data_IF_284321544000
#
_entry.id   IF_284321544000
#
_cell.length_a   1.000
_cell.length_b   1.000
_cell.length_c   1.000
_cell.angle_alpha   90.00
_cell.angle_beta   90.00
_cell.angle_gamma   90.00
#
_symmetry.space_group_name_H-M   'P 1'
#
loop_
_entity.id
_entity.type
_entity.pdbx_description
1 polymer ?
2 water ?
#
# COMPACT_ATOMS: atom_id res chain seq x y z
N UNK A 3 -16.86 -16.19 6.00
CA UNK A 3 -15.42 -16.01 5.78
C UNK A 3 -15.19 -14.97 4.66
N UNK A 4 -14.04 -14.32 4.65
CA UNK A 4 -13.74 -13.30 3.66
C UNK A 4 -12.61 -13.74 2.73
N UNK A 5 -12.43 -13.00 1.64
CA UNK A 5 -11.29 -13.15 0.74
C UNK A 5 -10.52 -11.83 0.80
N UNK A 6 -9.37 -11.84 1.49
CA UNK A 6 -8.52 -10.66 1.58
C UNK A 6 -7.52 -10.63 0.43
N UNK A 7 -7.31 -9.45 -0.12
CA UNK A 7 -6.29 -9.23 -1.14
C UNK A 7 -5.27 -8.26 -0.57
N UNK A 8 -4.05 -8.74 -0.35
CA UNK A 8 -3.03 -7.98 0.36
C UNK A 8 -2.12 -7.31 -0.67
N UNK A 9 -1.89 -6.01 -0.49
CA UNK A 9 -1.29 -5.13 -1.48
C UNK A 9 -0.13 -4.38 -0.84
N UNK A 10 1.10 -4.73 -1.24
CA UNK A 10 2.31 -4.12 -0.68
C UNK A 10 2.50 -2.68 -1.20
N UNK A 11 3.52 -2.01 -0.64
CA UNK A 11 3.88 -0.67 -1.04
C UNK A 11 5.07 -0.67 -1.98
N UNK A 12 5.57 0.53 -2.29
CA UNK A 12 6.57 0.61 -3.35
C UNK A 12 7.90 0.11 -2.81
N UNK A 13 8.69 -0.47 -3.70
CA UNK A 13 9.95 -1.16 -3.42
C UNK A 13 9.75 -2.44 -2.62
N UNK A 14 8.51 -2.85 -2.36
CA UNK A 14 8.28 -4.08 -1.60
C UNK A 14 7.57 -5.10 -2.51
N UNK A 15 7.09 -6.17 -1.89
CA UNK A 15 6.51 -7.27 -2.62
C UNK A 15 5.59 -8.07 -1.73
N UNK A 16 5.00 -9.12 -2.29
CA UNK A 16 4.06 -9.94 -1.53
C UNK A 16 4.68 -10.46 -0.25
N UNK A 17 6.02 -10.61 -0.23
CA UNK A 17 6.72 -11.23 0.88
C UNK A 17 6.53 -10.50 2.22
N UNK A 18 6.20 -9.21 2.20
CA UNK A 18 5.96 -8.52 3.48
C UNK A 18 4.78 -9.11 4.26
N UNK A 19 3.87 -9.82 3.57
CA UNK A 19 2.70 -10.42 4.20
C UNK A 19 2.94 -11.86 4.68
N UNK A 20 4.20 -12.31 4.75
CA UNK A 20 4.48 -13.71 5.02
C UNK A 20 4.10 -14.11 6.45
N UNK A 21 3.98 -13.18 7.39
CA UNK A 21 3.48 -13.53 8.72
C UNK A 21 1.96 -13.42 8.80
N UNK A 22 1.38 -12.44 8.14
CA UNK A 22 -0.05 -12.20 8.26
C UNK A 22 -0.90 -13.22 7.48
N UNK A 23 -0.42 -13.67 6.32
CA UNK A 23 -1.24 -14.58 5.51
C UNK A 23 -1.53 -15.89 6.23
N UNK A 24 -0.57 -16.62 6.78
CA UNK A 24 -0.93 -17.82 7.55
C UNK A 24 -1.89 -17.55 8.71
N UNK A 25 -1.81 -16.38 9.36
CA UNK A 25 -2.72 -16.12 10.47
C UNK A 25 -4.16 -15.93 9.99
N UNK A 26 -4.36 -15.12 8.94
CA UNK A 26 -5.70 -14.98 8.36
C UNK A 26 -6.22 -16.31 7.86
N UNK A 27 -5.36 -17.15 7.28
CA UNK A 27 -5.81 -18.46 6.83
C UNK A 27 -6.16 -19.37 8.00
N UNK A 28 -5.43 -19.27 9.12
CA UNK A 28 -5.80 -20.01 10.33
C UNK A 28 -7.12 -19.55 10.92
N UNK A 29 -7.59 -18.34 10.58
CA UNK A 29 -8.94 -17.93 10.96
C UNK A 29 -10.01 -18.38 9.96
N UNK A 30 -9.62 -19.08 8.90
CA UNK A 30 -10.56 -19.62 7.94
C UNK A 30 -10.76 -18.82 6.66
N UNK A 31 -10.01 -17.74 6.46
CA UNK A 31 -10.26 -16.87 5.33
C UNK A 31 -9.43 -17.28 4.10
N UNK A 32 -9.85 -16.79 2.95
CA UNK A 32 -9.03 -16.88 1.74
C UNK A 32 -8.15 -15.64 1.64
N UNK A 33 -6.89 -15.83 1.22
CA UNK A 33 -5.93 -14.74 1.17
C UNK A 33 -5.16 -14.82 -0.13
N UNK A 34 -5.09 -13.70 -0.85
CA UNK A 34 -4.22 -13.53 -2.01
C UNK A 34 -3.25 -12.40 -1.69
N UNK A 35 -1.95 -12.65 -1.81
CA UNK A 35 -0.95 -11.60 -1.67
C UNK A 35 -0.22 -11.45 -3.01
N UNK A 36 -0.49 -10.33 -3.70
CA UNK A 36 0.01 -10.06 -5.05
C UNK A 36 1.38 -9.38 -5.03
N UNK A 37 2.21 -9.71 -6.03
CA UNK A 37 3.32 -8.86 -6.45
C UNK A 37 2.81 -7.91 -7.53
N UNK A 38 2.92 -6.60 -7.30
CA UNK A 38 2.62 -5.65 -8.35
C UNK A 38 3.75 -5.65 -9.39
N UNK A 39 3.62 -4.81 -10.42
CA UNK A 39 4.59 -4.84 -11.52
C UNK A 39 5.99 -4.53 -11.01
N UNK A 40 6.97 -5.27 -11.54
CA UNK A 40 8.37 -5.05 -11.22
C UNK A 40 8.64 -5.09 -9.72
N UNK A 41 7.86 -5.88 -8.98
CA UNK A 41 8.02 -6.00 -7.54
C UNK A 41 8.09 -7.47 -7.15
N UNK A 42 8.79 -7.76 -6.06
CA UNK A 42 8.82 -9.14 -5.60
C UNK A 42 9.47 -10.00 -6.66
N UNK A 43 8.79 -11.06 -7.08
CA UNK A 43 9.29 -11.96 -8.13
C UNK A 43 8.61 -11.69 -9.48
N UNK A 44 7.97 -10.53 -9.64
CA UNK A 44 7.47 -10.14 -10.96
C UNK A 44 8.66 -10.02 -11.91
N UNK A 45 8.53 -10.53 -13.15
CA UNK A 45 9.67 -10.53 -14.09
C UNK A 45 10.06 -9.14 -14.61
N UNK A 46 9.15 -8.17 -14.63
CA UNK A 46 9.45 -6.90 -15.26
C UNK A 46 10.40 -6.06 -14.42
N UNK A 47 11.03 -5.09 -15.09
CA UNK A 47 11.84 -4.05 -14.45
C UNK A 47 11.05 -2.75 -14.41
N UNK A 48 11.36 -1.89 -13.44
CA UNK A 48 10.60 -0.65 -13.27
C UNK A 48 10.68 0.21 -14.55
N UNK A 49 11.78 0.14 -15.28
CA UNK A 49 11.93 0.99 -16.45
C UNK A 49 10.94 0.66 -17.57
N UNK A 50 10.27 -0.49 -17.52
CA UNK A 50 9.17 -0.80 -18.44
C UNK A 50 7.83 -0.21 -18.00
N UNK A 51 7.74 0.40 -16.82
CA UNK A 51 6.47 0.82 -16.22
C UNK A 51 6.39 2.35 -16.26
N UNK A 52 5.31 2.86 -16.84
CA UNK A 52 5.22 4.29 -17.14
C UNK A 52 4.24 5.10 -16.29
N UNK A 53 3.57 4.45 -15.33
CA UNK A 53 2.58 5.12 -14.50
C UNK A 53 2.20 4.17 -13.34
N UNK A 54 1.63 4.74 -12.25
CA UNK A 54 0.96 3.92 -11.24
C UNK A 54 -0.12 2.99 -11.76
N UNK A 55 -0.83 3.38 -12.81
CA UNK A 55 -1.87 2.51 -13.33
C UNK A 55 -1.28 1.23 -13.93
N UNK A 56 -0.21 1.35 -14.71
CA UNK A 56 0.51 0.15 -15.20
C UNK A 56 1.19 -0.61 -14.07
N UNK A 57 1.70 0.13 -13.08
CA UNK A 57 2.27 -0.50 -11.89
C UNK A 57 1.24 -1.40 -11.21
N UNK A 58 -0.03 -1.00 -11.22
CA UNK A 58 -1.13 -1.72 -10.58
C UNK A 58 -1.68 -2.90 -11.39
N UNK A 59 -1.12 -3.19 -12.57
CA UNK A 59 -1.75 -4.17 -13.46
C UNK A 59 -2.05 -5.52 -12.81
N UNK A 60 -1.15 -6.15 -12.04
CA UNK A 60 -1.53 -7.45 -11.47
C UNK A 60 -2.72 -7.38 -10.54
N UNK A 61 -2.99 -6.24 -9.89
CA UNK A 61 -4.17 -6.14 -9.04
C UNK A 61 -5.43 -6.01 -9.90
N UNK A 62 -5.39 -5.14 -10.91
CA UNK A 62 -6.51 -5.03 -11.84
C UNK A 62 -6.82 -6.36 -12.52
N UNK A 63 -5.78 -7.08 -12.96
CA UNK A 63 -5.98 -8.36 -13.64
C UNK A 63 -6.55 -9.40 -12.69
N UNK A 64 -6.09 -9.43 -11.44
CA UNK A 64 -6.69 -10.33 -10.46
C UNK A 64 -8.16 -10.02 -10.29
N UNK A 65 -8.52 -8.75 -10.14
CA UNK A 65 -9.89 -8.37 -9.89
C UNK A 65 -10.77 -8.66 -11.10
N UNK A 66 -10.27 -8.36 -12.29
CA UNK A 66 -10.97 -8.74 -13.53
C UNK A 66 -11.30 -10.23 -13.55
N UNK A 67 -10.42 -11.07 -13.00
CA UNK A 67 -10.65 -12.51 -13.03
C UNK A 67 -11.67 -12.98 -11.99
N UNK A 68 -12.11 -12.12 -11.08
CA UNK A 68 -13.14 -12.53 -10.10
C UNK A 68 -14.47 -12.75 -10.81
N UNK A 69 -15.11 -13.91 -10.61
CA UNK A 69 -16.41 -14.13 -11.24
C UNK A 69 -17.46 -13.22 -10.63
N UNK A 70 -18.55 -12.95 -11.35
CA UNK A 70 -19.54 -11.99 -10.86
C UNK A 70 -20.11 -12.42 -9.51
N UNK A 71 -20.34 -11.43 -8.63
CA UNK A 71 -20.86 -11.66 -7.31
C UNK A 71 -19.82 -11.98 -6.25
N UNK A 72 -18.56 -12.18 -6.64
CA UNK A 72 -17.48 -12.37 -5.68
C UNK A 72 -16.92 -11.01 -5.29
N UNK A 73 -16.88 -10.74 -3.99
CA UNK A 73 -16.30 -9.51 -3.48
C UNK A 73 -15.08 -9.82 -2.62
N UNK A 74 -14.14 -8.89 -2.60
CA UNK A 74 -12.91 -9.07 -1.85
C UNK A 74 -12.72 -7.88 -0.92
N UNK A 75 -11.95 -8.09 0.13
CA UNK A 75 -11.52 -7.01 1.01
C UNK A 75 -10.08 -6.68 0.65
N UNK A 76 -9.84 -5.48 0.14
CA UNK A 76 -8.48 -5.07 -0.18
C UNK A 76 -7.79 -4.55 1.08
N UNK A 77 -6.52 -4.92 1.25
CA UNK A 77 -5.69 -4.48 2.37
C UNK A 77 -4.41 -3.95 1.77
N UNK A 78 -4.18 -2.64 1.88
CA UNK A 78 -2.99 -2.00 1.33
C UNK A 78 -2.08 -1.51 2.43
N UNK A 79 -0.78 -1.54 2.14
CA UNK A 79 0.25 -1.05 3.06
C UNK A 79 1.05 0.06 2.38
N UNK A 80 1.34 1.14 3.10
CA UNK A 80 2.19 2.25 2.61
C UNK A 80 1.57 2.81 1.33
N UNK A 81 2.33 2.90 0.22
CA UNK A 81 1.79 3.42 -1.04
C UNK A 81 0.68 2.55 -1.66
N UNK A 82 0.51 1.31 -1.18
CA UNK A 82 -0.53 0.44 -1.70
C UNK A 82 -1.92 1.02 -1.63
N UNK A 83 -2.15 1.99 -0.73
CA UNK A 83 -3.41 2.72 -0.74
C UNK A 83 -3.72 3.37 -2.08
N UNK A 84 -2.70 3.72 -2.87
CA UNK A 84 -2.95 4.30 -4.18
C UNK A 84 -3.36 3.24 -5.20
N UNK A 85 -2.73 2.06 -5.16
CA UNK A 85 -3.19 0.94 -5.97
C UNK A 85 -4.66 0.61 -5.68
N UNK A 86 -5.08 0.75 -4.41
CA UNK A 86 -6.48 0.52 -4.05
C UNK A 86 -7.40 1.49 -4.79
N UNK A 87 -7.04 2.78 -4.76
CA UNK A 87 -7.88 3.78 -5.40
C UNK A 87 -8.01 3.54 -6.90
N UNK A 88 -6.90 3.17 -7.57
CA UNK A 88 -6.95 2.83 -8.99
C UNK A 88 -7.86 1.62 -9.22
N UNK A 89 -7.64 0.54 -8.46
CA UNK A 89 -8.51 -0.62 -8.61
C UNK A 89 -9.96 -0.27 -8.36
N UNK A 90 -10.22 0.61 -7.37
CA UNK A 90 -11.60 0.94 -7.00
C UNK A 90 -12.34 1.72 -8.08
N UNK A 91 -11.62 2.46 -8.93
CA UNK A 91 -12.26 3.21 -10.01
C UNK A 91 -12.58 2.34 -11.21
N UNK A 92 -12.21 1.07 -11.20
CA UNK A 92 -12.60 0.14 -12.24
C UNK A 92 -13.45 -1.01 -11.73
N UNK A 93 -13.25 -1.46 -10.49
CA UNK A 93 -13.94 -2.65 -9.97
C UNK A 93 -14.57 -2.40 -8.59
N UNK A 94 -15.11 -1.19 -8.37
CA UNK A 94 -15.71 -0.90 -7.07
C UNK A 94 -16.78 -1.92 -6.68
N UNK A 95 -17.46 -2.52 -7.66
CA UNK A 95 -18.51 -3.46 -7.30
C UNK A 95 -17.96 -4.79 -6.80
N UNK A 96 -16.69 -5.09 -7.06
CA UNK A 96 -16.04 -6.30 -6.57
C UNK A 96 -15.38 -6.09 -5.20
N UNK A 97 -15.50 -4.92 -4.60
CA UNK A 97 -14.76 -4.58 -3.39
C UNK A 97 -15.76 -4.44 -2.24
N UNK A 98 -15.69 -5.36 -1.27
CA UNK A 98 -16.55 -5.26 -0.09
C UNK A 98 -16.10 -4.15 0.85
N UNK A 99 -14.79 -3.93 0.96
CA UNK A 99 -14.21 -2.89 1.80
C UNK A 99 -12.74 -2.76 1.48
N UNK A 100 -12.16 -1.60 1.78
CA UNK A 100 -10.72 -1.39 1.68
C UNK A 100 -10.20 -0.99 3.05
N UNK A 101 -9.08 -1.60 3.43
CA UNK A 101 -8.41 -1.37 4.71
C UNK A 101 -7.04 -0.80 4.40
N UNK A 102 -6.75 0.38 4.96
CA UNK A 102 -5.49 1.07 4.73
C UNK A 102 -4.66 0.94 6.00
N UNK A 103 -3.56 0.20 5.93
CA UNK A 103 -2.70 -0.13 7.07
C UNK A 103 -1.39 0.62 6.91
N UNK A 104 -1.15 1.61 7.77
CA UNK A 104 0.05 2.44 7.68
C UNK A 104 0.26 2.92 6.24
N UNK A 105 -0.80 3.50 5.69
CA UNK A 105 -0.87 3.64 4.24
C UNK A 105 -1.30 5.04 3.85
N UNK A 106 -1.06 5.38 2.58
CA UNK A 106 -1.61 6.61 2.03
C UNK A 106 -3.11 6.43 1.85
N UNK A 107 -3.84 7.54 1.92
CA UNK A 107 -5.30 7.55 1.78
C UNK A 107 -5.68 8.66 0.81
N UNK A 108 -5.72 8.36 -0.49
CA UNK A 108 -6.05 9.40 -1.48
C UNK A 108 -7.53 9.77 -1.39
N UNK A 109 -7.89 10.92 -1.97
CA UNK A 109 -9.28 11.35 -1.90
C UNK A 109 -9.84 11.60 -3.31
N UNK A 110 -11.02 12.21 -3.36
CA UNK A 110 -11.67 12.55 -4.63
C UNK A 110 -11.66 14.04 -4.94
N UNK A 111 -11.44 14.89 -3.95
CA UNK A 111 -11.52 16.33 -4.15
C UNK A 111 -10.27 16.92 -4.76
N UNK A 112 -9.12 16.27 -4.59
CA UNK A 112 -7.85 16.82 -5.06
C UNK A 112 -7.19 15.84 -6.03
N UNK A 113 -6.07 16.26 -6.60
CA UNK A 113 -5.39 15.44 -7.61
C UNK A 113 -4.76 14.20 -6.97
N UNK A 114 -4.55 13.14 -7.76
CA UNK A 114 -4.13 11.86 -7.17
C UNK A 114 -2.78 11.90 -6.47
N UNK A 115 -1.95 12.90 -6.74
CA UNK A 115 -0.68 13.04 -6.01
C UNK A 115 -0.81 13.77 -4.68
N UNK A 116 -2.02 14.21 -4.30
CA UNK A 116 -2.23 15.12 -3.16
C UNK A 116 -1.54 14.60 -1.89
N UNK A 117 -1.85 13.36 -1.50
CA UNK A 117 -1.36 12.89 -0.21
C UNK A 117 0.12 12.55 -0.28
N UNK A 118 0.63 12.31 -1.48
CA UNK A 118 2.06 12.06 -1.67
C UNK A 118 2.86 13.35 -1.53
N UNK A 119 2.38 14.45 -2.13
CA UNK A 119 3.05 15.72 -1.88
C UNK A 119 3.00 16.11 -0.41
N UNK A 120 1.88 15.84 0.27
CA UNK A 120 1.85 16.11 1.70
C UNK A 120 2.84 15.24 2.46
N UNK A 121 3.06 14.00 2.01
CA UNK A 121 4.01 13.12 2.66
C UNK A 121 5.45 13.63 2.55
N UNK A 122 5.83 14.22 1.40
CA UNK A 122 7.21 14.73 1.31
C UNK A 122 7.44 16.04 2.03
N UNK A 123 6.40 16.81 2.32
CA UNK A 123 6.59 17.95 3.21
C UNK A 123 6.80 17.47 4.64
N UNK A 124 6.00 16.49 5.08
CA UNK A 124 6.13 16.00 6.45
C UNK A 124 7.41 15.20 6.63
N UNK A 125 7.85 14.48 5.60
CA UNK A 125 9.05 13.63 5.70
C UNK A 125 9.90 13.81 4.46
N UNK A 126 10.70 14.88 4.41
CA UNK A 126 11.49 15.18 3.20
C UNK A 126 12.87 14.54 3.13
N UNK A 127 13.37 13.88 4.17
CA UNK A 127 14.74 13.38 4.17
C UNK A 127 14.70 11.86 4.16
N UNK A 128 15.01 11.27 3.02
CA UNK A 128 14.95 9.83 2.86
C UNK A 128 16.30 9.16 3.06
N UNK A 129 17.24 9.85 3.71
CA UNK A 129 18.51 9.29 4.22
C UNK A 129 19.30 8.70 3.06
N UNK A 130 19.73 7.43 3.14
CA UNK A 130 20.59 6.86 2.10
C UNK A 130 19.81 6.39 0.86
N UNK A 131 18.56 6.80 0.69
CA UNK A 131 17.79 6.38 -0.48
C UNK A 131 18.43 6.97 -1.75
N UNK A 132 18.61 6.15 -2.78
CA UNK A 132 19.18 6.61 -4.05
C UNK A 132 18.09 6.82 -5.10
N UNK A 133 18.38 7.65 -6.09
CA UNK A 133 17.40 8.03 -7.12
C UNK A 133 18.05 7.91 -8.49
N UNK A 134 17.20 7.71 -9.49
CA UNK A 134 17.64 7.62 -10.87
C UNK A 134 16.50 8.10 -11.75
N UNK A 135 16.81 8.34 -13.03
CA UNK A 135 15.80 8.74 -14.00
C UNK A 135 15.78 7.79 -15.19
N UNK A 136 14.59 7.60 -15.74
CA UNK A 136 14.40 6.92 -17.01
C UNK A 136 13.22 7.55 -17.73
N UNK A 137 13.11 7.28 -19.02
CA UNK A 137 12.00 7.80 -19.81
C UNK A 137 11.12 6.65 -20.28
N UNK A 138 9.82 6.84 -20.14
CA UNK A 138 8.87 5.85 -20.63
C UNK A 138 7.66 6.62 -21.11
N UNK A 139 7.20 6.28 -22.31
CA UNK A 139 6.07 6.92 -22.95
C UNK A 139 6.28 8.44 -23.03
N UNK A 140 7.51 8.85 -23.31
CA UNK A 140 7.81 10.26 -23.49
C UNK A 140 7.95 11.09 -22.21
N UNK A 141 7.80 10.49 -21.03
CA UNK A 141 7.85 11.24 -19.78
C UNK A 141 9.09 10.82 -18.99
N UNK A 142 9.72 11.78 -18.32
CA UNK A 142 10.89 11.50 -17.49
C UNK A 142 10.41 11.11 -16.09
N UNK A 143 10.75 9.91 -15.65
CA UNK A 143 10.24 9.34 -14.41
C UNK A 143 11.42 9.18 -13.45
N UNK A 144 11.23 9.60 -12.21
CA UNK A 144 12.25 9.44 -11.20
C UNK A 144 11.99 8.16 -10.42
N UNK A 145 12.92 7.21 -10.53
CA UNK A 145 12.85 5.98 -9.78
C UNK A 145 13.67 6.10 -8.51
N UNK A 146 13.40 5.18 -7.58
CA UNK A 146 14.14 5.20 -6.32
C UNK A 146 14.38 3.79 -5.82
N UNK A 147 15.38 3.68 -4.95
CA UNK A 147 15.66 2.47 -4.19
C UNK A 147 15.83 2.89 -2.73
N UNK A 148 14.93 2.42 -1.86
CA UNK A 148 14.95 2.79 -0.45
C UNK A 148 16.29 2.44 0.20
N UNK A 149 16.89 3.43 0.87
CA UNK A 149 18.16 3.19 1.54
C UNK A 149 18.05 2.18 2.66
N UNK A 150 19.12 1.40 2.85
CA UNK A 150 19.12 0.38 3.90
C UNK A 150 19.01 1.00 5.28
N UNK A 151 19.64 2.17 5.49
CA UNK A 151 19.56 2.86 6.77
C UNK A 151 18.16 3.42 6.99
N UNK A 152 17.54 4.00 5.96
CA UNK A 152 16.13 4.38 6.09
C UNK A 152 15.28 3.18 6.43
N UNK A 153 15.49 2.06 5.73
CA UNK A 153 14.72 0.84 6.04
C UNK A 153 14.90 0.43 7.49
N UNK A 154 16.13 0.46 7.98
CA UNK A 154 16.40 -0.01 9.34
C UNK A 154 15.74 0.88 10.37
N UNK A 155 15.88 2.19 10.21
CA UNK A 155 15.54 3.15 11.26
C UNK A 155 14.12 3.66 11.18
N UNK A 156 13.56 3.78 9.97
CA UNK A 156 12.27 4.42 9.82
C UNK A 156 11.13 3.50 9.39
N UNK A 157 11.42 2.36 8.78
CA UNK A 157 10.35 1.43 8.41
C UNK A 157 10.34 0.22 9.32
N UNK A 158 11.48 -0.46 9.46
CA UNK A 158 11.60 -1.67 10.27
C UNK A 158 12.12 -1.36 11.67
N UNK A 159 11.68 -0.24 12.26
CA UNK A 159 12.23 0.22 13.54
C UNK A 159 12.23 -0.86 14.61
N UNK A 160 11.13 -1.59 14.73
CA UNK A 160 10.95 -2.56 15.80
C UNK A 160 11.03 -4.01 15.32
N UNK A 161 11.30 -4.25 14.03
CA UNK A 161 11.40 -5.62 13.52
C UNK A 161 12.73 -6.24 13.92
N UNK A 162 12.70 -7.55 14.14
CA UNK A 162 13.92 -8.29 14.43
C UNK A 162 14.86 -8.32 13.23
N UNK A 163 16.13 -8.64 13.47
CA UNK A 163 17.10 -8.65 12.37
C UNK A 163 16.76 -9.62 11.25
N UNK A 164 16.04 -10.71 11.56
CA UNK A 164 15.68 -11.69 10.53
C UNK A 164 14.62 -11.13 9.58
N UNK A 165 13.76 -10.23 10.05
CA UNK A 165 12.81 -9.58 9.14
C UNK A 165 13.50 -8.48 8.35
N UNK A 166 14.30 -7.66 9.05
CA UNK A 166 15.03 -6.60 8.36
C UNK A 166 15.89 -7.19 7.24
N UNK A 167 16.48 -8.37 7.46
CA UNK A 167 17.34 -8.96 6.43
C UNK A 167 16.55 -9.24 5.16
N UNK A 168 15.32 -9.75 5.28
CA UNK A 168 14.48 -9.97 4.11
C UNK A 168 14.33 -8.69 3.28
N UNK A 169 14.22 -7.54 3.96
CA UNK A 169 14.07 -6.28 3.23
C UNK A 169 15.33 -5.93 2.45
N UNK A 170 16.51 -6.08 3.06
CA UNK A 170 17.74 -5.79 2.32
C UNK A 170 17.89 -6.69 1.12
N UNK A 171 17.24 -7.84 1.18
CA UNK A 171 17.45 -9.00 0.33
C UNK A 171 16.46 -8.91 -0.83
N UNK A 172 15.24 -8.42 -0.54
CA UNK A 172 14.13 -8.47 -1.48
C UNK A 172 13.60 -7.13 -1.98
N UNK A 173 13.83 -6.02 -1.28
CA UNK A 173 13.34 -4.74 -1.82
C UNK A 173 14.02 -4.45 -3.16
N UNK A 174 13.28 -3.84 -4.08
CA UNK A 174 13.79 -3.57 -5.42
C UNK A 174 13.53 -2.10 -5.76
N UNK A 175 14.19 -1.61 -6.79
CA UNK A 175 13.95 -0.24 -7.23
C UNK A 175 12.52 -0.08 -7.72
N UNK A 176 11.97 1.11 -7.53
CA UNK A 176 10.59 1.38 -7.92
C UNK A 176 10.51 2.85 -8.32
N UNK A 177 9.31 3.41 -8.25
CA UNK A 177 9.09 4.83 -8.44
C UNK A 177 7.81 5.24 -7.72
N UNK A 178 7.77 6.49 -7.28
CA UNK A 178 6.53 7.10 -6.80
C UNK A 178 5.64 7.58 -7.93
N UNK A 179 6.16 7.67 -9.15
CA UNK A 179 5.39 8.19 -10.31
C UNK A 179 4.69 9.49 -9.94
N UNK A 180 5.41 10.34 -9.22
CA UNK A 180 4.77 11.48 -8.56
C UNK A 180 4.28 12.51 -9.58
N UNK A 181 5.09 12.79 -10.60
CA UNK A 181 4.67 13.73 -11.65
C UNK A 181 3.52 13.16 -12.48
N UNK A 182 3.58 11.86 -12.78
CA UNK A 182 2.48 11.22 -13.50
C UNK A 182 1.20 11.25 -12.67
N UNK A 183 1.32 11.00 -11.36
CA UNK A 183 0.15 11.05 -10.50
C UNK A 183 -0.48 12.43 -10.52
N UNK A 184 0.33 13.48 -10.60
CA UNK A 184 -0.21 14.84 -10.52
C UNK A 184 -1.10 15.15 -11.72
N UNK A 185 -0.77 14.60 -12.88
CA UNK A 185 -1.51 14.83 -14.12
C UNK A 185 -2.62 13.80 -14.34
N UNK A 186 -2.71 12.75 -13.53
CA UNK A 186 -3.74 11.74 -13.75
C UNK A 186 -5.11 12.30 -13.39
N UNK A 187 -6.16 11.93 -14.12
CA UNK A 187 -7.52 12.29 -13.70
C UNK A 187 -7.80 11.88 -12.26
N UNK A 188 -8.58 12.71 -11.58
CA UNK A 188 -8.92 12.50 -10.17
C UNK A 188 -9.60 11.15 -9.98
N UNK A 189 -9.38 10.54 -8.81
CA UNK A 189 -10.20 9.41 -8.42
C UNK A 189 -11.64 9.87 -8.29
N UNK A 190 -12.57 8.99 -8.63
CA UNK A 190 -13.93 9.43 -8.84
C UNK A 190 -14.79 9.14 -7.61
N UNK A 191 -15.81 9.98 -7.43
CA UNK A 191 -16.74 9.78 -6.33
C UNK A 191 -17.53 8.49 -6.51
N UNK A 192 -17.89 8.19 -7.76
CA UNK A 192 -18.73 7.02 -8.03
C UNK A 192 -17.97 5.72 -7.82
N UNK A 193 -16.68 5.68 -8.14
CA UNK A 193 -15.92 4.47 -7.99
C UNK A 193 -15.24 4.39 -6.64
N UNK A 194 -14.00 4.89 -6.57
CA UNK A 194 -13.23 4.89 -5.34
C UNK A 194 -14.00 5.53 -4.20
N UNK A 195 -14.62 6.68 -4.48
CA UNK A 195 -15.36 7.41 -3.48
C UNK A 195 -16.45 6.59 -2.80
N UNK A 196 -16.93 5.55 -3.47
CA UNK A 196 -18.08 4.82 -2.99
C UNK A 196 -17.73 3.65 -2.07
N UNK A 197 -16.47 3.25 -1.96
CA UNK A 197 -16.19 2.05 -1.18
C UNK A 197 -16.02 2.38 0.29
N UNK A 198 -16.35 1.39 1.12
CA UNK A 198 -16.09 1.48 2.55
C UNK A 198 -14.58 1.44 2.81
N UNK A 199 -14.12 2.33 3.68
CA UNK A 199 -12.70 2.56 3.92
C UNK A 199 -12.41 2.50 5.42
N UNK A 200 -11.46 1.65 5.80
CA UNK A 200 -11.07 1.46 7.19
C UNK A 200 -9.58 1.79 7.31
N UNK A 201 -9.24 2.67 8.24
CA UNK A 201 -7.90 3.25 8.33
C UNK A 201 -7.21 2.80 9.60
N UNK A 202 -6.07 2.13 9.45
CA UNK A 202 -5.32 1.53 10.55
C UNK A 202 -3.95 2.19 10.62
N UNK A 203 -3.58 2.67 11.81
CA UNK A 203 -2.36 3.44 11.95
C UNK A 203 -1.79 3.29 13.36
N UNK A 204 -0.52 3.67 13.51
CA UNK A 204 0.14 3.71 14.81
C UNK A 204 0.87 5.04 14.89
N UNK A 205 0.85 5.66 16.07
CA UNK A 205 1.62 6.89 16.25
C UNK A 205 3.10 6.61 16.47
N UNK A 206 3.52 5.34 16.51
CA UNK A 206 4.94 5.01 16.58
C UNK A 206 5.55 4.85 15.20
N UNK A 207 4.78 5.09 14.16
CA UNK A 207 5.29 5.04 12.80
C UNK A 207 6.34 6.14 12.61
N UNK A 208 7.56 5.75 12.21
CA UNK A 208 8.67 6.69 12.09
C UNK A 208 8.88 7.23 10.66
N UNK A 209 7.98 6.94 9.70
CA UNK A 209 8.07 7.58 8.38
C UNK A 209 6.73 8.21 7.99
N UNK A 210 5.64 7.46 8.16
CA UNK A 210 4.30 8.04 8.08
C UNK A 210 3.99 8.64 9.46
N UNK A 211 4.52 9.84 9.70
CA UNK A 211 4.51 10.48 11.02
C UNK A 211 3.09 10.77 11.50
N UNK A 212 2.87 10.85 12.82
CA UNK A 212 1.53 11.18 13.33
C UNK A 212 0.90 12.40 12.66
N UNK A 213 1.67 13.47 12.42
CA UNK A 213 1.12 14.62 11.71
C UNK A 213 0.52 14.21 10.37
N UNK A 214 1.25 13.40 9.59
CA UNK A 214 0.73 12.96 8.29
C UNK A 214 -0.49 12.07 8.46
N UNK A 215 -0.39 11.07 9.32
CA UNK A 215 -1.45 10.08 9.46
C UNK A 215 -2.74 10.74 9.98
N UNK A 216 -2.59 11.71 10.89
CA UNK A 216 -3.76 12.42 11.41
C UNK A 216 -4.32 13.38 10.37
N UNK A 217 -3.43 14.05 9.62
CA UNK A 217 -3.90 14.95 8.58
C UNK A 217 -4.75 14.19 7.56
N UNK A 218 -4.37 12.93 7.27
CA UNK A 218 -5.13 12.16 6.29
C UNK A 218 -6.53 11.85 6.80
N UNK A 219 -6.65 11.51 8.08
CA UNK A 219 -7.96 11.25 8.68
C UNK A 219 -8.83 12.49 8.58
N UNK A 220 -8.28 13.65 8.94
CA UNK A 220 -9.03 14.90 8.84
C UNK A 220 -9.35 15.25 7.39
N UNK A 221 -8.43 14.98 6.45
CA UNK A 221 -8.62 15.38 5.06
C UNK A 221 -9.70 14.57 4.37
N UNK A 222 -9.89 13.30 4.76
CA UNK A 222 -10.80 12.42 4.04
C UNK A 222 -11.26 11.37 5.06
N UNK A 223 -12.44 11.60 5.65
CA UNK A 223 -12.86 10.85 6.83
C UNK A 223 -13.10 9.37 6.52
N UNK A 224 -12.33 8.45 7.10
CA UNK A 224 -12.63 7.02 6.91
C UNK A 224 -13.95 6.61 7.57
N UNK A 225 -14.52 5.51 7.06
CA UNK A 225 -15.66 4.88 7.75
C UNK A 225 -15.33 4.32 9.13
N UNK A 226 -14.10 3.88 9.35
CA UNK A 226 -13.69 3.38 10.66
C UNK A 226 -12.20 3.62 10.79
N UNK A 227 -11.75 3.98 11.99
CA UNK A 227 -10.33 4.16 12.30
C UNK A 227 -9.99 3.22 13.44
N UNK A 228 -8.94 2.42 13.26
CA UNK A 228 -8.31 1.66 14.33
C UNK A 228 -6.92 2.21 14.55
N UNK A 229 -6.60 2.56 15.79
CA UNK A 229 -5.26 2.96 16.15
C UNK A 229 -4.60 1.80 16.89
N UNK A 230 -3.48 1.32 16.35
CA UNK A 230 -2.72 0.23 16.94
C UNK A 230 -1.67 0.84 17.86
N UNK A 231 -1.70 0.45 19.13
CA UNK A 231 -0.67 0.88 20.08
C UNK A 231 0.64 0.17 19.80
N UNK A 232 1.73 0.94 19.70
CA UNK A 232 3.05 0.35 19.57
C UNK A 232 3.40 -0.02 18.15
N UNK A 233 4.31 -0.97 18.03
CA UNK A 233 4.80 -1.44 16.73
C UNK A 233 5.60 -0.38 15.99
N UNK A 234 5.68 -0.57 14.66
CA UNK A 234 6.37 0.35 13.78
C UNK A 234 5.59 0.40 12.46
N UNK A 235 6.19 1.01 11.42
CA UNK A 235 5.52 1.18 10.14
C UNK A 235 5.13 -0.16 9.53
N UNK A 236 5.87 -1.21 9.84
CA UNK A 236 5.65 -2.51 9.26
C UNK A 236 4.70 -3.28 10.16
N UNK A 237 3.46 -2.77 10.25
CA UNK A 237 2.50 -3.26 11.22
C UNK A 237 2.14 -4.72 10.99
N UNK A 238 2.20 -5.22 9.74
CA UNK A 238 1.95 -6.63 9.50
C UNK A 238 3.11 -7.52 9.92
N UNK A 239 4.24 -6.93 10.33
CA UNK A 239 5.37 -7.69 10.87
C UNK A 239 5.51 -7.54 12.38
N UNK A 240 5.29 -6.35 12.93
CA UNK A 240 5.47 -6.13 14.36
C UNK A 240 4.19 -6.28 15.18
N UNK A 241 3.01 -6.16 14.55
CA UNK A 241 1.73 -6.27 15.26
C UNK A 241 0.78 -7.19 14.49
N UNK A 242 1.33 -8.31 14.01
CA UNK A 242 0.61 -9.17 13.09
C UNK A 242 -0.72 -9.65 13.69
N UNK A 243 -0.69 -10.07 14.96
CA UNK A 243 -1.91 -10.60 15.58
C UNK A 243 -2.96 -9.51 15.72
N UNK A 244 -2.54 -8.28 16.03
CA UNK A 244 -3.48 -7.16 16.10
C UNK A 244 -4.12 -6.89 14.73
N UNK A 245 -3.33 -6.91 13.65
CA UNK A 245 -3.89 -6.66 12.33
C UNK A 245 -4.89 -7.73 11.96
N UNK A 246 -4.55 -9.00 12.18
CA UNK A 246 -5.50 -10.08 11.90
C UNK A 246 -6.77 -9.92 12.72
N UNK A 247 -6.66 -9.43 13.97
CA UNK A 247 -7.83 -9.15 14.78
C UNK A 247 -8.70 -8.06 14.14
N UNK A 248 -8.07 -6.98 13.70
CA UNK A 248 -8.80 -5.89 13.02
C UNK A 248 -9.45 -6.41 11.73
N UNK A 249 -8.69 -7.15 10.91
CA UNK A 249 -9.26 -7.71 9.68
C UNK A 249 -10.44 -8.63 9.95
N UNK A 250 -10.39 -9.42 11.03
CA UNK A 250 -11.54 -10.27 11.35
C UNK A 250 -12.76 -9.41 11.68
N UNK A 251 -12.53 -8.29 12.37
CA UNK A 251 -13.61 -7.39 12.73
C UNK A 251 -14.16 -6.65 11.50
N UNK A 252 -13.32 -6.36 10.49
CA UNK A 252 -13.80 -5.79 9.23
C UNK A 252 -14.64 -6.81 8.46
N UNK A 253 -14.17 -8.05 8.37
CA UNK A 253 -14.92 -9.11 7.72
C UNK A 253 -16.29 -9.29 8.37
N UNK A 254 -16.30 -9.32 9.71
CA UNK A 254 -17.56 -9.45 10.46
C UNK A 254 -18.51 -8.29 10.16
N UNK A 255 -17.98 -7.11 9.86
CA UNK A 255 -18.79 -5.92 9.62
C UNK A 255 -19.25 -5.79 8.17
N UNK A 256 -18.42 -6.18 7.19
CA UNK A 256 -18.63 -5.82 5.79
C UNK A 256 -18.74 -7.01 4.85
N UNK A 257 -19.10 -8.20 5.35
CA UNK A 257 -19.32 -9.43 4.55
C UNK A 257 -18.07 -10.07 3.93
#
# INVERSE_FOLDING_TARGET
MAFAHFVLIHGICHGAWIWHKLKPLLEALGHKVTALDLAASGVDPRQIEEIGSFDEYSEPLLTFLEALPPGEKVILVGHSLGGLNIAIAADKYCEKIAAAVFVASVLPDTEHCPSYVVDKLMEVFPDWKDTTYFTYTKDGKEITGLKLGFTLLRENLYTLCGPEEYELAKMLTRKSSLFQNILAKRPFFTKEGYGSIKKIYVWTDQDEIFLPEFQLWQIENYKPDKVYKVEGGDHMLQLTKTKEIAEILQEVADTYNLEHHHHHH
#
